data_IF_012746937483
#
_entry.id   IF_012746937483
#
_cell.length_a   1.000
_cell.length_b   1.000
_cell.length_c   1.000
_cell.angle_alpha   90.00
_cell.angle_beta   90.00
_cell.angle_gamma   90.00
#
_symmetry.space_group_name_H-M   'P 1'
#
loop_
_entity.id
_entity.type
_entity.pdbx_description
1 polymer ?
#
# COMPACT_ATOMS: atom_id res chain seq x y z
N UNK A 1 16.67 -2.96 -10.71
CA UNK A 1 17.45 -1.86 -10.60
C UNK A 1 17.56 -0.72 -9.46
N UNK A 2 16.00 0.05 -9.57
CA UNK A 2 16.02 0.89 -8.04
C UNK A 2 16.11 0.06 -6.46
N UNK A 3 15.45 -0.92 -6.54
CA UNK A 3 15.52 -1.96 -5.27
C UNK A 3 17.09 -2.71 -5.20
N UNK A 4 17.43 -2.88 -6.46
CA UNK A 4 19.06 -3.63 -6.31
C UNK A 4 20.01 -2.80 -5.34
N UNK A 5 19.74 -1.45 -5.80
CA UNK A 5 20.68 -0.34 -5.75
C UNK A 5 19.78 0.19 -3.87
N UNK A 6 19.03 -0.23 -3.58
CA UNK A 6 18.64 0.17 -2.07
C UNK A 6 19.03 -0.59 -1.17
N UNK A 7 19.32 -2.33 -2.11
CA UNK A 7 20.07 -3.09 -0.75
C UNK A 7 21.19 -3.60 -1.02
N UNK A 8 21.94 -2.81 -1.84
CA UNK A 8 23.72 -2.92 -1.74
C UNK A 8 24.13 -2.71 -0.43
N UNK A 9 23.67 -1.70 0.24
CA UNK A 9 24.44 -1.34 1.19
C UNK A 9 24.30 -2.19 2.58
N UNK A 10 23.09 -3.37 2.37
CA UNK A 10 23.14 -4.24 3.41
C UNK A 10 21.77 -3.20 4.32
N UNK A 11 21.10 -2.75 4.13
CA UNK A 11 20.34 -1.56 4.72
C UNK A 11 19.41 -2.45 5.67
N UNK A 12 18.74 -1.80 7.19
CA UNK A 12 18.26 -2.84 7.82
C UNK A 12 16.53 -1.74 7.89
N UNK A 13 16.53 -0.24 6.94
CA UNK A 13 15.61 0.21 6.86
C UNK A 13 15.47 0.73 4.88
N UNK A 14 14.30 0.47 4.52
CA UNK A 14 13.95 0.86 2.90
C UNK A 14 13.36 1.56 2.86
N UNK A 15 13.06 2.46 2.38
CA UNK A 15 12.33 3.67 1.95
C UNK A 15 11.97 4.03 0.33
N UNK A 16 10.86 3.59 -0.03
CA UNK A 16 10.53 3.56 -1.71
C UNK A 16 9.32 4.52 -1.66
N UNK A 17 9.70 5.50 -2.89
CA UNK A 17 8.93 5.94 -3.56
C UNK A 17 8.11 5.86 -4.67
N UNK A 18 6.60 5.80 -4.43
CA UNK A 18 6.01 4.86 -5.26
C UNK A 18 6.80 3.85 -6.55
N UNK A 19 7.00 3.03 -5.96
CA UNK A 19 7.80 1.77 -7.06
C UNK A 19 7.02 1.06 -7.51
N UNK A 20 5.62 1.26 -7.76
CA UNK A 20 5.35 0.61 -8.61
C UNK A 20 4.53 1.49 -9.71
N UNK A 21 4.98 2.60 -9.97
CA UNK A 21 4.54 4.13 -10.42
C UNK A 21 4.59 3.14 -11.85
N UNK A 22 4.23 3.53 -12.77
CA UNK A 22 4.63 3.66 -14.62
C UNK A 22 4.35 2.06 -14.93
N UNK A 23 4.30 1.22 -13.75
CA UNK A 23 4.22 -0.22 -13.78
C UNK A 23 2.22 -0.95 -14.38
N UNK A 24 2.83 -2.04 -15.09
CA UNK A 24 1.06 -2.86 -15.74
C UNK A 24 1.00 -2.99 -14.62
N UNK A 25 -0.15 -3.81 -14.61
CA UNK A 25 -1.21 -4.22 -13.20
C UNK A 25 0.06 -5.49 -13.20
N UNK A 26 0.56 -6.31 -13.99
CA UNK A 26 1.24 -7.79 -13.30
C UNK A 26 2.45 -6.90 -12.90
N UNK A 27 3.01 -6.33 -13.43
CA UNK A 27 4.36 -5.72 -12.96
C UNK A 27 4.28 -4.93 -11.36
N UNK A 28 3.42 -4.41 -11.13
CA UNK A 28 2.78 -3.77 -9.85
C UNK A 28 2.63 -4.95 -8.59
N UNK A 29 2.21 -5.76 -9.52
CA UNK A 29 1.63 -6.71 -8.09
C UNK A 29 3.40 -7.59 -7.87
N UNK A 30 4.04 -8.10 -8.99
CA UNK A 30 5.48 -8.59 -8.67
C UNK A 30 6.15 -7.49 -8.25
N UNK A 31 6.16 -6.47 -8.49
CA UNK A 31 7.27 -6.00 -7.46
C UNK A 31 6.95 -6.06 -6.16
N UNK A 32 5.43 -5.06 -5.92
CA UNK A 32 5.08 -5.40 -4.33
C UNK A 32 5.58 -6.89 -3.81
N UNK A 33 5.30 -7.87 -4.27
CA UNK A 33 5.40 -8.96 -3.38
C UNK A 33 6.99 -9.12 -3.64
N UNK A 34 7.64 -9.34 -4.46
CA UNK A 34 9.05 -8.73 -4.27
C UNK A 34 9.89 -8.25 -3.15
N UNK A 35 8.68 -6.92 -2.61
CA UNK A 35 9.21 -6.22 -1.66
C UNK A 35 8.82 -6.99 -0.19
N UNK A 36 7.63 -7.22 -0.23
CA UNK A 36 7.20 -8.08 1.00
C UNK A 36 7.87 -9.21 1.15
N UNK A 37 8.41 -10.23 0.76
CA UNK A 37 9.41 -11.16 0.36
C UNK A 37 10.45 -10.85 1.09
N UNK A 38 11.49 -9.31 0.70
CA UNK A 38 12.71 -8.84 0.78
C UNK A 38 12.47 -8.79 2.27
N UNK A 39 11.31 -8.01 2.69
CA UNK A 39 11.21 -7.31 4.28
C UNK A 39 11.43 -8.27 5.13
N UNK A 40 10.58 -9.50 4.80
CA UNK A 40 10.44 -10.98 5.53
C UNK A 40 11.72 -11.49 5.15
N UNK A 41 12.27 -11.77 4.47
CA UNK A 41 13.00 -12.46 4.42
C UNK A 41 14.84 -12.27 5.22
N UNK A 42 15.17 -10.66 4.80
CA UNK A 42 16.08 -9.99 5.42
C UNK A 42 15.70 -9.15 6.28
N UNK A 43 14.80 -9.03 6.86
CA UNK A 43 14.40 -8.55 8.08
C UNK A 43 14.45 -7.21 7.70
N UNK A 44 14.13 -6.26 7.04
CA UNK A 44 14.09 -5.15 6.56
C UNK A 44 12.73 -4.64 6.85
N UNK A 45 12.64 -3.42 7.21
CA UNK A 45 11.94 -2.49 7.56
C UNK A 45 11.51 -1.83 6.51
N UNK A 46 10.47 -2.02 5.53
CA UNK A 46 10.16 -0.91 4.34
C UNK A 46 8.98 0.05 4.82
N UNK A 47 9.35 1.41 4.32
CA UNK A 47 8.20 2.80 4.11
C UNK A 47 8.20 3.11 2.72
N UNK A 48 7.10 2.83 1.97
CA UNK A 48 6.48 2.80 0.95
C UNK A 48 5.65 4.09 0.37
N UNK A 49 5.95 5.23 0.00
CA UNK A 49 4.89 5.90 -0.14
C UNK A 49 4.36 5.54 -1.48
N UNK A 50 2.82 5.68 -1.72
CA UNK A 50 2.25 5.28 -2.73
C UNK A 50 0.85 6.06 -2.91
N UNK A 51 0.03 6.09 -3.72
CA UNK A 51 -1.05 6.52 -4.48
C UNK A 51 -2.06 6.04 -4.28
N UNK A 52 -1.87 4.12 -3.93
CA UNK A 52 -2.65 3.54 -4.32
C UNK A 52 -3.37 2.88 -2.58
N UNK A 53 -4.38 3.36 -2.17
CA UNK A 53 -5.19 2.12 -1.06
C UNK A 53 -5.05 1.01 -1.28
N UNK A 54 -5.45 0.16 -2.34
CA UNK A 54 -5.19 -1.42 -2.01
C UNK A 54 -3.96 -2.29 -2.34
N UNK A 55 -2.52 -1.37 -2.68
CA UNK A 55 -1.56 -1.62 -2.15
C UNK A 55 -0.88 -1.69 -1.11
N UNK A 56 -1.49 -0.82 0.21
CA UNK A 56 -1.05 -0.45 1.46
C UNK A 56 -2.10 -2.09 1.90
N UNK A 57 -3.23 -2.05 1.48
CA UNK A 57 -4.68 -3.35 1.99
C UNK A 57 -3.54 -4.77 1.67
N UNK A 58 -2.84 -4.59 0.68
CA UNK A 58 -2.33 -5.79 0.16
C UNK A 58 -1.25 -6.55 1.09
N UNK A 59 -0.40 -5.34 1.22
CA UNK A 59 1.11 -6.01 1.92
C UNK A 59 1.77 -5.23 2.85
N UNK A 60 0.70 -3.82 3.72
CA UNK A 60 1.30 -3.10 4.81
C UNK A 60 0.88 -3.37 6.09
N UNK A 61 1.45 -3.67 6.88
CA UNK A 61 1.20 -3.49 8.56
C UNK A 61 0.40 -2.49 8.73
N UNK A 62 1.25 -1.59 8.88
CA UNK A 62 0.89 -0.05 9.41
C UNK A 62 0.66 1.12 8.07
N UNK A 63 -0.21 2.00 8.29
CA UNK A 63 -0.69 3.07 7.30
C UNK A 63 -0.20 4.49 7.74
N UNK A 64 0.02 4.85 7.41
CA UNK A 64 -0.20 6.37 7.55
C UNK A 64 -0.67 7.38 6.53
N UNK A 65 -2.11 8.13 6.66
CA UNK A 65 -2.62 8.69 5.56
C UNK A 65 -2.61 10.17 5.83
N UNK A 66 -1.87 10.84 4.64
CA UNK A 66 -1.67 12.34 4.92
C UNK A 66 -2.88 13.10 4.40
N UNK A 67 -2.95 13.92 4.94
CA UNK A 67 -4.31 15.23 4.29
C UNK A 67 -3.42 16.10 4.33
N UNK A 68 -4.03 17.67 3.97
CA UNK A 68 -4.00 18.75 4.43
C UNK A 68 -3.96 19.28 5.67
N UNK A 69 -3.07 19.53 6.41
CA UNK A 69 -2.56 19.91 8.38
C UNK A 69 -3.10 18.77 9.04
N UNK A 70 -3.32 17.61 8.58
CA UNK A 70 -3.54 16.54 9.23
C UNK A 70 -3.08 15.32 9.07
N UNK A 71 -3.24 14.18 9.76
CA UNK A 71 -2.53 12.83 9.21
C UNK A 71 -3.40 11.64 10.29
N UNK A 72 -3.61 10.68 9.67
CA UNK A 72 -3.67 9.55 10.89
C UNK A 72 -2.42 8.18 10.73
N UNK A 73 -2.53 7.80 11.81
CA UNK A 73 -1.46 6.31 11.48
C UNK A 73 -1.91 5.27 12.21
N UNK A 74 -1.95 4.23 12.14
CA UNK A 74 -2.40 3.21 12.43
C UNK A 74 -2.06 1.82 11.75
N UNK A 75 -2.60 0.81 12.45
CA UNK A 75 -2.86 -0.34 12.22
C UNK A 75 -3.50 -0.01 10.37
N UNK A 76 -2.88 -1.09 9.52
CA UNK A 76 -3.47 -0.75 7.77
C UNK A 76 -5.21 -1.31 7.84
N UNK A 77 -5.50 -2.20 8.33
CA UNK A 77 -7.17 -2.45 8.51
C UNK A 77 -7.81 -1.27 8.91
N UNK A 78 -7.09 -0.26 10.29
CA UNK A 78 -7.86 0.29 10.88
C UNK A 78 -7.50 1.71 9.94
N UNK A 79 -6.79 1.96 9.50
CA UNK A 79 -6.68 2.83 8.88
C UNK A 79 -7.33 3.17 7.61
N UNK A 80 -6.90 2.20 6.60
CA UNK A 80 -7.84 2.06 4.70
C UNK A 80 -9.10 1.63 4.92
N UNK A 81 -9.71 2.52 5.68
CA UNK A 81 -11.53 2.43 5.34
C UNK A 81 -12.39 3.69 4.80
N UNK A 82 -13.41 2.85 4.65
CA UNK A 82 -14.52 3.96 3.42
C UNK A 82 -14.32 5.08 3.98
N UNK A 83 -14.64 5.51 5.36
CA UNK A 83 -14.93 6.98 5.94
C UNK A 83 -13.76 7.58 6.13
N UNK A 84 -12.14 7.27 6.21
CA UNK A 84 -11.04 8.08 6.32
C UNK A 84 -10.62 8.03 4.36
N UNK A 85 -11.12 7.20 3.68
CA UNK A 85 -10.62 7.44 2.55
C UNK A 85 -11.60 8.82 1.57
N UNK A 86 -12.57 8.53 2.15
CA UNK A 86 -14.02 9.57 1.82
C UNK A 86 -13.27 10.90 1.97
N UNK A 87 -12.44 11.21 3.63
CA UNK A 87 -12.21 12.35 4.52
C UNK A 87 -10.62 12.91 3.34
N UNK A 88 -9.94 12.00 3.22
CA UNK A 88 -8.63 12.29 2.86
C UNK A 88 -8.21 12.51 1.52
N UNK A 89 -9.40 11.69 0.68
CA UNK A 89 -9.36 11.37 -0.82
C UNK A 89 -10.50 12.18 -1.42
N UNK A 90 -11.62 12.63 -1.17
CA UNK A 90 -12.62 13.38 -1.35
C UNK A 90 -13.62 12.75 -2.30
N UNK A 91 -13.23 10.92 -2.10
CA UNK A 91 -13.94 10.19 -2.99
C UNK A 91 -14.97 9.55 -1.71
N UNK A 92 -16.10 8.48 -2.84
CA UNK A 92 -16.28 7.73 -2.17
C UNK A 92 -16.58 6.31 -2.67
N UNK A 93 -15.76 5.16 -1.84
CA UNK A 93 -15.85 4.14 -2.00
C UNK A 93 -15.85 2.98 -1.46
N UNK A 94 -15.91 1.64 -1.97
CA UNK A 94 -16.50 0.61 -1.10
C UNK A 94 -14.96 -0.57 -1.00
N UNK A 95 -14.74 -1.08 0.60
CA UNK A 95 -14.07 -2.03 0.55
C UNK A 95 -14.72 -2.87 0.30
N UNK A 96 -14.16 -4.21 -0.72
CA UNK A 96 -15.27 -5.44 0.07
C UNK A 96 -13.89 -6.49 -0.37
N UNK A 97 -14.56 -7.68 -0.03
CA UNK A 97 -13.86 -8.78 0.28
C UNK A 97 -13.86 -9.89 -0.81
N UNK A 98 -13.15 -9.92 -1.60
CA UNK A 98 -12.96 -11.15 -2.13
C UNK A 98 -12.01 -12.49 -2.32
N UNK A 99 -13.28 -13.64 -2.11
CA UNK A 99 -12.78 -14.41 -1.97
C UNK A 99 -11.67 -15.45 -3.22
N UNK A 100 -10.71 -16.09 -2.84
CA UNK A 100 -10.00 -16.96 -3.81
C UNK A 100 -9.28 -18.06 -2.91
N UNK A 101 -10.42 -19.24 -3.36
CA UNK A 101 -10.27 -20.66 -2.86
C UNK A 101 -10.46 -19.99 -1.51
N UNK A 102 -9.85 -20.65 -0.32
CA UNK A 102 -9.38 -20.11 1.18
C UNK A 102 -9.04 -19.03 1.38
N UNK A 103 -8.47 -18.40 0.10
CA UNK A 103 -8.31 -17.57 0.79
C UNK A 103 -9.10 -16.00 0.46
N UNK A 104 -8.37 -14.89 1.41
CA UNK A 104 -9.65 -13.57 0.73
C UNK A 104 -8.67 -12.44 0.51
N UNK A 105 -8.86 -11.42 -0.13
CA UNK A 105 -8.58 -10.51 -0.46
C UNK A 105 -9.25 -8.97 -0.41
N UNK A 106 -8.91 -7.78 0.35
CA UNK A 106 -9.59 -6.72 0.52
C UNK A 106 -9.73 -5.88 -1.55
N UNK A 107 -10.64 -5.78 -1.75
CA UNK A 107 -10.50 -4.87 -3.19
C UNK A 107 -10.89 -3.62 -2.62
N UNK A 108 -11.06 -2.18 -2.92
CA UNK A 108 -10.77 -0.70 -3.09
C UNK A 108 -11.56 -0.23 -4.29
N UNK A 109 -12.87 0.00 -4.94
CA UNK A 109 -13.20 0.32 -5.22
C UNK A 109 -13.80 1.56 -5.80
N UNK A 110 -13.43 2.47 -5.91
CA UNK A 110 -14.02 4.07 -6.61
C UNK A 110 -15.10 4.16 -6.95
N UNK A 111 -16.05 4.49 -6.19
CA UNK A 111 -17.42 4.83 -6.73
C UNK A 111 -17.88 5.97 -7.21
N UNK A 112 -17.43 6.96 -6.87
CA UNK A 112 -17.76 8.69 -7.38
C UNK A 112 -16.93 9.01 -6.49
N UNK A 113 -16.78 10.96 -6.76
CA UNK A 113 -15.85 11.57 -5.95
C UNK A 113 -17.07 12.35 -4.93
N UNK A 114 -16.98 12.99 -4.33
CA UNK A 114 -17.48 14.14 -3.48
C UNK A 114 -17.19 15.45 -3.79
N UNK A 115 -16.44 15.64 -4.39
CA UNK A 115 -16.31 17.28 -5.17
C UNK A 115 -16.27 17.12 -6.53
#
# INVERSE_FOLDING_TARGET
ALIARALAGNPKIMILDEPESHLDFKNQFLILKLIERLADEKNISCIINTHFPEHALMMSDKTLLLGDQKYLFGNTEDMVEEEHIAEYFQIRSRIAEVKDGENSRKAFVVLDTLK
#
